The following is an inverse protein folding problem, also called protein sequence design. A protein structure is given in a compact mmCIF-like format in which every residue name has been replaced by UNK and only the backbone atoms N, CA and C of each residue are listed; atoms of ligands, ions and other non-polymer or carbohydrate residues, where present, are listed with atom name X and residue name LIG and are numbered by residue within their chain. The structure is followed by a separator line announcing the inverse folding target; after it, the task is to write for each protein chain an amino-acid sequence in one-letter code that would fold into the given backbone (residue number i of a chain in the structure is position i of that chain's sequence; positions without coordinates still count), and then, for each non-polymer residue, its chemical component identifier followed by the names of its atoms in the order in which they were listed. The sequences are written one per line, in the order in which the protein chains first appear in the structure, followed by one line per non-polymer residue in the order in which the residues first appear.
data_IF_981305394997
#
_entry.id   IF_981305394997
#
_cell.length_a   1.000
_cell.length_b   1.000
_cell.length_c   1.000
_cell.angle_alpha   90.00
_cell.angle_beta   90.00
_cell.angle_gamma   90.00
#
_symmetry.space_group_name_H-M   'P 1'
#
loop_
_entity.id
_entity.type
_entity.pdbx_description
1 polymer ?
#
# COMPACT_ATOMS: atom_id res chain seq x y z
N UNK A 1 40.78 3.30 11.17
CA UNK A 1 39.96 2.51 12.25
C UNK A 1 39.39 1.38 11.33
N UNK A 2 39.65 0.31 11.32
CA UNK A 2 38.72 -0.85 10.68
C UNK A 2 37.57 -1.34 11.22
N UNK A 3 36.36 -0.75 11.38
CA UNK A 3 35.10 -1.56 12.06
C UNK A 3 34.65 -2.86 11.17
N UNK A 4 35.73 -3.50 11.98
CA UNK A 4 34.97 -4.99 11.26
C UNK A 4 33.96 -5.56 12.55
N UNK A 5 33.12 -6.22 12.12
CA UNK A 5 32.15 -6.78 13.13
C UNK A 5 32.48 -7.55 13.86
N UNK A 6 32.83 -8.10 15.55
CA UNK A 6 33.29 -8.90 15.83
C UNK A 6 33.03 -10.23 15.38
N UNK A 7 33.07 -10.98 14.33
CA UNK A 7 33.60 -11.97 13.94
C UNK A 7 33.97 -13.09 15.50
N UNK A 8 33.45 -14.01 15.55
CA UNK A 8 33.87 -15.13 17.01
C UNK A 8 32.91 -15.52 17.82
N UNK A 9 31.85 -15.56 17.74
CA UNK A 9 31.12 -16.73 18.58
C UNK A 9 30.94 -17.99 17.49
N UNK A 10 31.11 -19.22 18.36
CA UNK A 10 31.16 -20.30 17.18
C UNK A 10 29.31 -20.52 17.10
N UNK A 11 29.36 -20.39 15.64
CA UNK A 11 28.01 -20.35 15.59
C UNK A 11 26.95 -21.48 16.42
N UNK A 12 26.15 -21.53 16.95
CA UNK A 12 25.48 -22.70 18.17
C UNK A 12 25.13 -23.73 17.19
N UNK A 13 25.03 -24.94 17.44
CA UNK A 13 24.73 -25.91 16.73
C UNK A 13 22.94 -25.86 16.72
N UNK A 14 22.46 -25.84 15.09
CA UNK A 14 21.12 -25.53 15.22
C UNK A 14 20.65 -24.25 14.84
N UNK A 15 21.61 -23.23 15.45
CA UNK A 15 21.73 -21.78 14.78
C UNK A 15 20.70 -21.24 13.51
N UNK A 16 22.11 -21.97 12.32
CA UNK A 16 21.76 -21.40 10.88
C UNK A 16 20.38 -22.20 10.18
N UNK A 17 20.28 -23.24 10.90
CA UNK A 17 18.70 -24.00 10.52
C UNK A 17 17.13 -23.04 11.00
N UNK A 18 17.81 -22.76 12.56
CA UNK A 18 16.57 -21.54 13.02
C UNK A 18 16.66 -20.40 11.89
N UNK A 19 17.90 -20.19 12.39
CA UNK A 19 18.03 -18.32 11.52
C UNK A 19 17.26 -18.69 10.06
N UNK A 20 17.35 -19.92 9.16
CA UNK A 20 16.86 -19.65 7.93
C UNK A 20 15.16 -19.85 7.73
N UNK A 21 14.79 -20.95 9.11
CA UNK A 21 13.05 -20.64 9.35
C UNK A 21 12.82 -19.09 9.48
N UNK A 22 13.64 -18.73 10.61
CA UNK A 22 13.04 -17.66 10.70
C UNK A 22 13.11 -16.54 9.64
N UNK A 23 13.95 -16.37 8.98
CA UNK A 23 13.69 -15.63 7.57
C UNK A 23 12.72 -15.64 6.87
N UNK A 24 12.16 -16.89 6.15
CA UNK A 24 11.30 -17.45 6.11
C UNK A 24 10.05 -16.92 6.34
N UNK A 25 9.89 -17.24 7.66
CA UNK A 25 9.06 -16.68 8.41
C UNK A 25 8.45 -15.67 8.34
N UNK A 26 9.26 -14.67 7.98
CA UNK A 26 9.56 -13.25 8.10
C UNK A 26 9.27 -12.95 6.88
N UNK A 27 9.39 -13.40 6.03
CA UNK A 27 9.46 -13.23 4.38
C UNK A 27 8.05 -13.56 3.99
N UNK A 28 7.03 -14.77 4.66
CA UNK A 28 6.25 -15.27 4.25
C UNK A 28 5.13 -13.99 4.71
N UNK A 29 5.31 -13.76 5.71
CA UNK A 29 4.61 -12.62 6.89
C UNK A 29 4.59 -11.22 6.05
N UNK A 30 5.74 -10.92 5.24
CA UNK A 30 5.75 -10.08 4.76
C UNK A 30 4.63 -9.87 3.31
N UNK A 31 5.21 -10.86 2.75
CA UNK A 31 4.36 -11.13 1.35
C UNK A 31 2.84 -11.20 1.92
N UNK A 32 2.33 -11.92 2.73
CA UNK A 32 1.00 -11.84 3.39
C UNK A 32 0.55 -10.11 3.32
N UNK A 33 1.39 -9.30 4.59
CA UNK A 33 0.73 -8.10 4.68
C UNK A 33 0.80 -7.48 3.53
N UNK A 34 1.77 -7.63 2.26
CA UNK A 34 1.81 -6.70 0.95
C UNK A 34 0.58 -7.33 0.39
N UNK A 35 0.35 -8.33 0.23
CA UNK A 35 -1.08 -8.73 -0.28
C UNK A 35 -2.60 -8.10 0.46
N UNK A 36 -2.66 -8.21 1.65
CA UNK A 36 -3.80 -7.88 1.62
C UNK A 36 -3.64 -6.08 1.86
N UNK A 37 -2.75 -5.70 1.93
CA UNK A 37 -2.58 -4.23 1.53
C UNK A 37 -3.05 -3.84 0.27
N UNK A 38 -2.46 -4.41 -0.95
CA UNK A 38 -2.74 -4.30 -1.96
C UNK A 38 -4.26 -4.37 -2.50
N UNK A 39 -4.87 -5.70 -1.69
CA UNK A 39 -6.49 -6.13 -1.78
C UNK A 39 -7.48 -4.77 -1.79
N UNK A 40 -6.89 -4.46 -0.25
CA UNK A 40 -7.83 -3.52 0.33
C UNK A 40 -7.63 -2.10 -0.66
N UNK A 41 -6.26 -1.30 -0.65
CA UNK A 41 -6.08 -0.55 -1.97
C UNK A 41 -7.08 -0.59 -3.07
N UNK A 42 -7.18 -1.98 -3.48
CA UNK A 42 -7.68 -1.64 -4.75
C UNK A 42 -8.99 -1.90 -4.72
N UNK A 43 -9.75 -2.43 -3.59
CA UNK A 43 -11.19 -2.36 -2.79
C UNK A 43 -11.41 -1.02 -2.68
N UNK A 44 -10.57 -0.33 -2.09
CA UNK A 44 -10.91 1.28 -1.75
C UNK A 44 -11.44 1.95 -2.88
N UNK A 45 -10.26 1.94 -4.02
CA UNK A 45 -10.22 2.66 -5.49
C UNK A 45 -11.33 1.96 -6.10
N UNK A 46 -11.84 0.86 -6.40
CA UNK A 46 -13.32 0.65 -6.79
C UNK A 46 -14.58 1.09 -6.09
N UNK A 47 -14.25 1.32 -4.57
CA UNK A 47 -15.74 1.97 -4.28
C UNK A 47 -15.57 3.59 -4.53
N UNK A 48 -14.05 4.00 -4.28
CA UNK A 48 -14.70 5.47 -4.60
C UNK A 48 -15.40 5.86 -5.93
N UNK A 49 -14.98 4.89 -6.71
CA UNK A 49 -15.53 5.09 -7.96
C UNK A 49 -16.63 4.79 -8.15
N UNK A 50 -17.30 3.75 -7.59
CA UNK A 50 -18.92 3.54 -7.28
C UNK A 50 -19.25 4.55 -7.00
N UNK A 51 -19.00 5.06 -5.59
CA UNK A 51 -19.81 6.66 -4.67
C UNK A 51 -19.85 7.19 -5.74
N UNK A 52 -18.57 7.83 -6.81
CA UNK A 52 -18.74 8.94 -7.51
C UNK A 52 -19.59 9.06 -8.63
N UNK A 53 -19.59 7.95 -9.02
CA UNK A 53 -21.03 7.50 -10.44
C UNK A 53 -22.29 7.41 -9.63
N UNK A 54 -22.49 7.35 -7.88
CA UNK A 54 -23.67 7.09 -7.35
C UNK A 54 -24.27 8.38 -7.71
N UNK A 55 -23.37 9.27 -7.10
CA UNK A 55 -22.98 10.69 -6.79
C UNK A 55 -23.91 11.75 -7.71
N UNK A 56 -23.10 11.26 -9.20
CA UNK A 56 -23.27 11.77 -10.24
C UNK A 56 -24.44 11.59 -10.95
N UNK A 57 -25.45 9.94 -10.96
CA UNK A 57 -26.80 9.96 -10.90
C UNK A 57 -27.64 10.37 -9.91
N UNK A 58 -27.57 10.59 -8.62
CA UNK A 58 -28.57 11.41 -7.64
C UNK A 58 -28.60 12.44 -7.84
N UNK A 59 -27.26 13.49 -7.76
CA UNK A 59 -27.08 14.76 -7.64
C UNK A 59 -26.75 15.45 -8.87
N UNK A 60 -26.53 14.76 -9.91
CA UNK A 60 -25.70 15.75 -11.56
C UNK A 60 -24.25 16.27 -11.16
N UNK A 61 -23.35 15.57 -10.46
CA UNK A 61 -22.51 16.03 -10.68
C UNK A 61 -21.68 16.02 -12.20
N UNK A 62 -21.01 17.51 -11.61
CA UNK A 62 -20.36 17.55 -13.30
C UNK A 62 -18.82 17.29 -12.92
N UNK A 63 -17.96 17.71 -14.37
CA UNK A 63 -16.85 17.48 -14.30
C UNK A 63 -15.86 18.43 -13.49
N UNK A 64 -16.16 19.51 -13.14
CA UNK A 64 -15.96 20.31 -11.55
C UNK A 64 -15.76 19.78 -10.24
N UNK A 65 -16.54 19.20 -10.18
CA UNK A 65 -16.61 18.30 -8.59
C UNK A 65 -16.30 17.54 -8.24
N UNK A 66 -15.57 16.56 -9.98
CA UNK A 66 -14.91 15.75 -9.68
C UNK A 66 -13.23 16.25 -9.38
N UNK A 67 -13.02 17.79 -10.46
CA UNK A 67 -11.90 18.16 -9.92
C UNK A 67 -11.78 18.59 -8.75
N UNK A 68 -12.47 19.03 -8.05
CA UNK A 68 -12.54 19.58 -6.20
C UNK A 68 -12.00 18.26 -5.70
N UNK A 69 -13.11 17.37 -5.94
CA UNK A 69 -13.04 15.69 -5.07
C UNK A 69 -10.86 15.17 -4.99
N UNK A 70 -10.67 15.49 -6.63
CA UNK A 70 -8.90 15.12 -7.00
C UNK A 70 -8.45 15.83 -6.41
N UNK A 71 -8.36 17.13 -5.90
CA UNK A 71 -7.53 18.19 -4.95
C UNK A 71 -7.75 17.86 -3.93
N UNK A 72 -8.68 17.89 -3.37
CA UNK A 72 -9.03 17.97 -1.69
C UNK A 72 -7.93 16.32 -1.87
N UNK A 73 -8.62 14.61 -1.95
CA UNK A 73 -7.55 13.65 -2.01
C UNK A 73 -6.45 13.93 -1.65
N UNK A 74 -5.36 14.58 -2.74
CA UNK A 74 -4.41 14.58 -3.33
C UNK A 74 -3.44 15.38 -1.98
N UNK A 75 -4.54 16.37 -1.49
CA UNK A 75 -3.75 17.35 -0.50
C UNK A 75 -4.03 16.59 1.03
N UNK A 76 -5.24 15.57 1.12
CA UNK A 76 -5.01 15.36 2.05
C UNK A 76 -4.46 13.96 2.46
N UNK A 77 -4.11 13.53 1.05
CA UNK A 77 -3.24 12.18 0.57
C UNK A 77 -2.29 12.03 -0.15
N UNK A 78 -0.59 13.05 0.10
CA UNK A 78 -0.21 13.60 -1.21
C UNK A 78 0.72 12.33 -1.11
N UNK A 79 1.09 11.51 -0.46
CA UNK A 79 1.70 9.81 -0.70
C UNK A 79 0.95 8.62 -1.73
N UNK A 80 -0.37 9.38 -1.92
CA UNK A 80 -1.16 8.21 -2.29
C UNK A 80 -1.30 8.71 -3.98
N UNK A 81 -1.22 7.47 -4.64
CA UNK A 81 -1.23 7.85 -6.51
C UNK A 81 -2.57 7.73 -6.27
N UNK A 82 -3.29 7.97 -7.51
CA UNK A 82 -4.18 7.64 -8.10
C UNK A 82 -5.39 8.26 -7.75
N UNK A 83 -5.54 9.35 -7.16
CA UNK A 83 -6.33 10.43 -7.44
C UNK A 83 -6.41 11.85 -8.20
N UNK A 84 -6.02 11.33 -9.30
CA UNK A 84 -5.83 12.71 -10.48
C UNK A 84 -7.36 12.59 -10.80
N UNK A 85 -7.71 13.63 -11.29
CA UNK A 85 -9.20 14.01 -11.76
C UNK A 85 -9.28 13.11 -13.38
N UNK A 86 -8.17 12.67 -14.00
CA UNK A 86 -7.84 11.70 -15.01
C UNK A 86 -8.66 10.49 -14.54
N UNK A 87 -8.06 10.22 -13.73
CA UNK A 87 -8.12 8.43 -12.69
C UNK A 87 -9.66 8.71 -12.38
N UNK A 88 -10.06 9.57 -11.63
CA UNK A 88 -11.30 9.89 -11.19
C UNK A 88 -12.52 9.81 -11.90
N UNK A 89 -11.71 9.67 -13.24
CA UNK A 89 -13.56 10.19 -14.05
C UNK A 89 -13.47 8.30 -15.07
N UNK A 90 -13.23 7.46 -14.27
CA UNK A 90 -13.17 6.24 -15.02
C UNK A 90 -12.96 5.09 -13.90
#
# INVERSE_FOLDING_TARGET
MSDQPPSLIATPEGYADWLLELKTRIHDAQQRATLAVNRQLVLLYWQIGRDILVRQAEQGWGAKVIERLAQDLRTAFPEMKGFSPRNLKY
#
